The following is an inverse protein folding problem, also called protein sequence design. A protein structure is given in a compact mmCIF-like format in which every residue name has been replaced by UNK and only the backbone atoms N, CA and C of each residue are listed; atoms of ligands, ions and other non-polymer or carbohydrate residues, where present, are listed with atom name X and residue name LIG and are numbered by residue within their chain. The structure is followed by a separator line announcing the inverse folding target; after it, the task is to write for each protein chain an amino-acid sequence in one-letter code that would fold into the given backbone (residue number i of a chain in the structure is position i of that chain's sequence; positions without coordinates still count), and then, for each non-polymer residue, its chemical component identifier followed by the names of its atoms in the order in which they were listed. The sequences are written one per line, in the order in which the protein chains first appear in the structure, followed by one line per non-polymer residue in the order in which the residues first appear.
data_IF_649203203074
#
_entry.id   IF_649203203074
#
_cell.length_a   1.000
_cell.length_b   1.000
_cell.length_c   1.000
_cell.angle_alpha   90.00
_cell.angle_beta   90.00
_cell.angle_gamma   90.00
#
_symmetry.space_group_name_H-M   'P 1'
#
loop_
_entity.id
_entity.type
_entity.pdbx_description
1 polymer ?
#
# COMPACT_ATOMS: atom_id res chain seq x y z
N UNK A 1 7.69 -16.50 -9.72
CA UNK A 1 8.18 -14.92 -10.14
C UNK A 1 6.94 -14.63 -10.81
N UNK A 2 6.44 -13.42 -10.64
CA UNK A 2 5.19 -13.25 -11.47
C UNK A 2 4.93 -12.06 -12.85
N UNK A 3 5.86 -12.38 -13.00
CA UNK A 3 6.50 -11.75 -14.51
C UNK A 3 6.32 -10.23 -14.75
N UNK A 4 6.56 -8.99 -13.00
CA UNK A 4 6.32 -7.93 -13.09
C UNK A 4 7.27 -7.15 -12.83
N UNK A 5 8.33 -6.12 -13.65
CA UNK A 5 9.46 -5.77 -13.29
C UNK A 5 9.57 -4.78 -12.02
N UNK A 6 8.38 -3.55 -12.22
CA UNK A 6 7.93 -2.91 -11.24
C UNK A 6 6.24 -2.47 -11.03
N UNK A 7 5.57 -2.69 -10.02
CA UNK A 7 4.23 -2.25 -9.97
C UNK A 7 3.89 -0.64 -9.06
N UNK A 8 2.99 -0.30 -9.89
CA UNK A 8 2.57 1.32 -9.59
C UNK A 8 2.26 1.42 -8.38
N UNK A 9 1.29 0.42 -7.64
CA UNK A 9 0.26 0.33 -6.60
C UNK A 9 0.47 -0.98 -5.90
N UNK A 10 1.21 -1.72 -4.97
CA UNK A 10 0.58 -2.63 -4.10
C UNK A 10 0.12 -2.78 -2.78
N UNK A 11 -0.51 -2.97 -2.70
CA UNK A 11 -1.51 -2.89 -1.82
C UNK A 11 -1.16 -3.91 -0.46
N UNK A 12 -1.43 -5.00 -0.90
CA UNK A 12 -0.53 -6.41 0.10
C UNK A 12 0.66 -5.85 0.45
N UNK A 13 1.75 -5.69 -0.46
CA UNK A 13 3.34 -5.12 -0.17
C UNK A 13 2.97 -3.78 1.20
N UNK A 14 2.08 -3.16 0.80
CA UNK A 14 2.22 -1.99 1.79
C UNK A 14 1.74 -2.22 3.27
N UNK A 15 0.70 -3.01 3.50
CA UNK A 15 -0.21 -4.11 4.21
C UNK A 15 1.16 -4.19 5.37
N UNK A 16 1.80 -5.21 4.51
CA UNK A 16 3.12 -6.24 4.87
C UNK A 16 3.80 -4.89 5.40
N UNK A 17 4.57 -4.09 4.49
CA UNK A 17 5.50 -2.95 5.39
C UNK A 17 4.71 -2.02 6.69
N UNK A 18 3.96 -1.62 6.78
CA UNK A 18 2.99 -0.95 7.72
C UNK A 18 3.44 -1.86 9.24
N UNK A 19 2.99 -3.59 8.88
CA UNK A 19 2.79 -4.10 10.20
C UNK A 19 4.38 -4.41 10.61
N UNK A 20 5.51 -4.31 9.50
CA UNK A 20 6.59 -4.03 10.15
C UNK A 20 7.25 -2.90 10.94
N UNK A 21 6.66 -1.72 9.71
CA UNK A 21 7.21 -0.67 10.65
C UNK A 21 6.06 -0.28 12.41
N UNK A 22 5.05 -1.09 12.35
CA UNK A 22 4.55 -0.72 13.67
C UNK A 22 5.12 -1.58 14.67
N UNK A 23 5.58 -3.05 14.32
CA UNK A 23 6.16 -3.99 15.23
C UNK A 23 7.60 -3.23 15.55
N UNK A 24 8.22 -2.48 14.83
CA UNK A 24 9.41 -1.13 15.36
C UNK A 24 9.21 -0.14 15.90
N UNK A 25 7.65 0.06 16.54
CA UNK A 25 7.74 1.45 17.00
C UNK A 25 7.09 2.68 16.28
N UNK A 26 6.87 2.51 14.83
CA UNK A 26 6.61 3.20 14.52
C UNK A 26 4.97 3.48 14.39
N UNK A 27 4.54 4.54 13.76
CA UNK A 27 3.03 5.06 13.86
C UNK A 27 2.20 3.89 13.32
N UNK A 28 0.87 3.67 13.96
CA UNK A 28 -0.18 2.86 13.62
C UNK A 28 -0.93 3.55 12.09
N UNK A 29 -0.51 5.08 11.60
CA UNK A 29 -1.04 5.14 10.19
C UNK A 29 -0.07 5.22 9.43
N UNK A 30 0.16 5.40 7.92
CA UNK A 30 0.94 5.50 7.33
C UNK A 30 0.43 5.71 5.82
N UNK A 31 1.09 6.99 5.13
CA UNK A 31 0.79 7.07 3.74
C UNK A 31 2.42 6.47 2.79
N UNK A 32 1.80 5.85 1.84
CA UNK A 32 3.13 5.36 0.61
C UNK A 32 2.55 6.62 -0.23
N UNK A 33 3.49 6.41 -0.71
CA UNK A 33 3.56 7.06 -2.02
C UNK A 33 4.39 5.97 -3.04
N UNK A 34 4.08 5.58 -3.91
CA UNK A 34 4.54 4.43 -4.83
C UNK A 34 4.48 4.52 -6.26
N UNK A 35 5.45 4.08 -7.37
CA UNK A 35 4.94 4.61 -9.05
C UNK A 35 5.38 5.20 -9.24
N UNK A 36 6.08 6.63 -8.65
CA UNK A 36 6.76 7.48 -8.71
C UNK A 36 8.07 7.27 -9.84
N UNK A 37 9.10 6.21 -10.07
CA UNK A 37 9.74 6.10 -11.06
C UNK A 37 9.25 5.44 -12.39
N UNK A 38 8.36 5.26 -12.53
CA UNK A 38 6.90 4.41 -13.47
C UNK A 38 6.31 5.54 -14.61
N UNK A 39 6.59 7.01 -13.30
CA UNK A 39 5.24 8.08 -14.06
C UNK A 39 4.02 7.97 -13.38
N UNK A 40 3.91 6.55 -12.49
CA UNK A 40 2.52 6.65 -12.01
C UNK A 40 2.12 6.44 -10.54
N UNK A 41 1.99 7.71 -9.97
CA UNK A 41 1.86 7.95 -8.62
C UNK A 41 0.73 7.27 -8.03
N UNK A 42 1.22 6.24 -6.93
CA UNK A 42 -0.27 5.95 -6.61
C UNK A 42 -0.04 6.84 -4.70
N UNK A 43 -1.31 7.17 -4.42
CA UNK A 43 -1.12 7.19 -3.10
C UNK A 43 -1.85 6.29 -1.85
N UNK A 44 -1.36 5.07 -0.95
CA UNK A 44 -1.65 3.84 -0.38
C UNK A 44 -1.88 4.61 1.31
N UNK A 45 -2.87 4.35 1.65
CA UNK A 45 -3.16 4.60 3.00
C UNK A 45 -3.16 3.45 3.64
N UNK A 46 -2.61 3.16 4.79
CA UNK A 46 -2.32 2.03 5.60
C UNK A 46 -2.61 2.26 7.12
N UNK A 47 -3.02 1.37 7.46
CA UNK A 47 -3.54 1.66 8.72
C UNK A 47 -3.53 0.05 9.77
N UNK A 48 -2.56 0.26 10.96
CA UNK A 48 -2.91 -1.24 11.39
C UNK A 48 -3.09 -0.88 13.28
N UNK A 49 -4.21 -2.16 13.45
CA UNK A 49 -4.68 -1.98 14.60
C UNK A 49 -4.07 -3.30 15.59
N UNK A 50 -3.35 -3.14 16.56
CA UNK A 50 -2.47 -4.33 17.48
C UNK A 50 -3.44 -4.89 18.93
N UNK A 51 -4.27 -6.21 18.52
CA UNK A 51 -4.88 -6.56 19.72
C UNK A 51 -5.01 -7.69 19.96
N UNK A 52 -4.10 -8.30 21.44
CA UNK A 52 -4.12 -9.99 21.94
C UNK A 52 -3.09 -10.33 20.86
N UNK A 53 -1.71 -9.41 20.54
CA UNK A 53 -0.40 -10.24 19.25
C UNK A 53 -0.94 -10.36 18.41
N UNK A 54 -2.07 -10.07 17.41
CA UNK A 54 -3.12 -10.09 16.23
C UNK A 54 -2.83 -8.45 15.85
N UNK A 55 -2.60 -8.55 14.38
CA UNK A 55 -2.42 -6.93 13.74
C UNK A 55 -3.51 -7.25 12.50
N UNK A 56 -4.20 -6.33 13.02
CA UNK A 56 -5.55 -6.23 11.43
C UNK A 56 -5.08 -5.00 10.65
N UNK A 57 -4.97 -5.23 9.61
CA UNK A 57 -4.23 -4.89 8.78
C UNK A 57 -4.79 -4.21 7.57
N UNK A 58 -5.63 -2.61 7.73
CA UNK A 58 -6.51 -1.91 6.98
C UNK A 58 -5.02 -1.24 5.49
N UNK A 59 -5.71 -1.44 4.11
CA UNK A 59 -5.19 -0.82 3.10
C UNK A 59 -6.31 -0.34 2.90
N UNK A 60 -6.42 0.86 1.85
CA UNK A 60 -6.85 1.95 0.93
C UNK A 60 -6.33 2.65 0.30
N UNK A 61 -7.12 2.99 -0.65
CA UNK A 61 -6.61 4.20 -1.87
C UNK A 61 -7.80 4.78 -2.28
N UNK A 62 -7.49 5.78 -3.28
CA UNK A 62 -8.30 6.29 -3.85
C UNK A 62 -8.51 5.92 -5.07
N UNK A 63 -9.56 5.45 -5.93
CA UNK A 63 -9.62 5.47 -7.29
C UNK A 63 -10.49 6.16 -7.84
N UNK A 64 -9.59 6.32 -9.22
CA UNK A 64 -10.72 7.39 -10.28
C UNK A 64 -11.06 6.27 -11.27
N UNK A 65 -12.30 6.58 -11.96
CA UNK A 65 -13.04 5.83 -13.36
C UNK A 65 -12.25 6.76 -14.43
N UNK A 66 -11.49 5.85 -15.25
CA UNK A 66 -11.07 6.47 -16.40
C UNK A 66 -11.71 6.07 -17.82
N UNK A 67 -12.42 6.67 -17.98
CA UNK A 67 -13.48 6.35 -19.68
C UNK A 67 -12.75 6.06 -20.71
N UNK A 68 -10.91 6.30 -20.90
CA UNK A 68 -10.43 5.16 -21.51
C UNK A 68 -9.77 4.54 -21.69
N UNK A 69 -10.10 3.14 -21.75
CA UNK A 69 -9.39 2.00 -21.72
C UNK A 69 -8.66 1.89 -23.30
N UNK A 70 -7.86 2.66 -23.02
CA UNK A 70 -6.44 1.61 -24.60
C UNK A 70 -6.09 0.97 -24.49
N UNK A 71 -6.96 -0.32 -25.22
CA UNK A 71 -6.34 -1.64 -25.18
C UNK A 71 -5.03 -1.50 -26.75
#
# INVERSE_FOLDING_TARGET
KVGINEECATGTSNGALGSLLISKGFSNQIEVIQGEAMNQKSLIYVKVDRHDGLMDVYVGGKANIEDNIKL
#
